data_IF_620599114330
#
_entry.id   IF_620599114330
#
_cell.length_a   1.000
_cell.length_b   1.000
_cell.length_c   1.000
_cell.angle_alpha   90.00
_cell.angle_beta   90.00
_cell.angle_gamma   90.00
#
_symmetry.space_group_name_H-M   'P 1'
#
loop_
_entity.id
_entity.type
_entity.pdbx_description
1 polymer ?
#
# COMPACT_ATOMS: atom_id res chain seq x y z
N UNK A 1 16.72 7.80 1.88
CA UNK A 1 15.15 8.36 1.22
C UNK A 1 14.52 9.39 1.78
N UNK A 2 14.21 10.92 1.37
CA UNK A 2 13.52 11.35 2.09
C UNK A 2 12.43 11.52 1.67
N UNK A 3 11.23 12.10 2.19
CA UNK A 3 9.79 12.48 2.06
C UNK A 3 9.34 12.89 0.21
N UNK A 4 10.78 14.18 -0.14
CA UNK A 4 10.68 14.29 -1.16
C UNK A 4 11.21 13.88 -2.58
N UNK A 5 12.17 12.43 -2.11
CA UNK A 5 12.35 11.86 -2.96
C UNK A 5 11.72 10.55 -3.20
N UNK A 6 10.56 9.98 -2.02
CA UNK A 6 9.33 8.78 -1.97
C UNK A 6 8.02 10.08 -2.80
N UNK A 7 8.05 11.47 -2.66
CA UNK A 7 6.90 11.82 -3.44
C UNK A 7 7.72 11.73 -5.10
N UNK A 8 8.58 12.55 -5.07
CA UNK A 8 8.81 12.03 -7.27
C UNK A 8 9.12 10.62 -7.37
N UNK A 9 9.45 9.57 -6.46
CA UNK A 9 8.99 8.25 -7.51
C UNK A 9 7.57 8.01 -7.59
N UNK A 10 7.00 8.03 -6.07
CA UNK A 10 5.36 7.74 -6.93
C UNK A 10 4.64 8.96 -7.84
N UNK A 11 5.07 9.98 -8.30
CA UNK A 11 4.81 10.57 -8.89
C UNK A 11 5.02 9.66 -10.70
N UNK A 12 6.43 9.47 -10.61
CA UNK A 12 6.76 9.16 -11.92
C UNK A 12 6.02 7.46 -12.25
N UNK A 13 5.92 6.27 -10.96
CA UNK A 13 5.69 5.37 -10.92
C UNK A 13 3.75 5.53 -11.25
N UNK A 14 3.06 6.98 -11.25
CA UNK A 14 1.77 7.10 -11.43
C UNK A 14 1.86 7.48 -12.68
N UNK A 15 2.74 8.47 -13.76
CA UNK A 15 2.62 8.66 -14.83
C UNK A 15 3.30 7.12 -15.41
N UNK A 16 4.00 6.33 -15.37
CA UNK A 16 4.35 5.35 -16.08
C UNK A 16 3.08 4.31 -16.11
N UNK A 17 2.10 4.21 -15.14
CA UNK A 17 0.66 3.31 -14.85
C UNK A 17 0.05 4.06 -16.37
N UNK A 18 -0.43 5.12 -15.99
CA UNK A 18 -1.46 5.83 -17.00
C UNK A 18 -0.82 5.68 -18.59
N UNK A 19 0.35 5.56 -18.75
CA UNK A 19 1.14 5.49 -19.86
C UNK A 19 0.66 3.71 -20.48
N UNK A 20 1.10 2.96 -19.68
CA UNK A 20 0.75 1.43 -19.48
C UNK A 20 -0.32 1.39 -19.82
N UNK A 21 -1.62 1.85 -19.25
CA UNK A 21 -2.75 1.78 -19.03
C UNK A 21 -3.64 2.47 -20.67
N UNK A 22 -2.84 3.53 -21.11
CA UNK A 22 -3.41 3.65 -22.47
C UNK A 22 -2.84 2.69 -23.77
N UNK A 23 -1.73 2.14 -23.19
CA UNK A 23 -1.14 1.40 -24.55
C UNK A 23 -2.35 -0.05 -24.43
N UNK A 24 -2.46 -0.74 -23.10
CA UNK A 24 -3.49 -1.45 -22.99
C UNK A 24 -4.79 -1.17 -23.84
N UNK A 25 -5.57 0.02 -23.51
CA UNK A 25 -6.54 0.65 -24.00
C UNK A 25 -6.52 0.65 -25.53
N UNK A 26 -5.37 0.95 -26.23
CA UNK A 26 -5.06 0.87 -27.58
C UNK A 26 -5.25 -0.47 -28.26
N UNK A 27 -3.98 -1.37 -27.56
CA UNK A 27 -4.25 -2.72 -27.87
C UNK A 27 -5.57 -3.36 -28.00
N UNK A 28 -6.43 -3.28 -26.84
CA UNK A 28 -8.30 -3.66 -27.25
C UNK A 28 -8.74 -3.11 -28.24
N UNK A 29 -8.64 -1.73 -28.60
CA UNK A 29 -9.02 -1.03 -29.69
C UNK A 29 -9.03 -2.12 -30.64
N UNK A 30 -7.69 -2.29 -30.99
CA UNK A 30 -6.80 -2.54 -32.62
C UNK A 30 -7.01 -4.62 -32.42
N UNK A 31 -7.01 -5.11 -31.18
CA UNK A 31 -8.10 -6.88 -31.14
C UNK A 31 -9.22 -6.25 -31.66
N UNK A 32 -10.39 -5.40 -30.66
CA UNK A 32 -11.76 -5.36 -31.22
C UNK A 32 -11.93 -5.64 -32.43
N UNK A 33 -11.10 -4.40 -33.58
CA UNK A 33 -11.01 -3.92 -34.85
C UNK A 33 -10.78 -5.51 -36.13
N UNK A 34 -9.56 -5.98 -35.37
CA UNK A 34 -9.25 -7.16 -35.78
C UNK A 34 -10.56 -8.71 -35.74
N UNK A 35 -11.40 -8.37 -34.36
CA UNK A 35 -12.27 -9.64 -33.94
C UNK A 35 -13.64 -9.19 -35.13
N UNK A 36 -14.09 -7.40 -35.32
CA UNK A 36 -14.93 -7.46 -36.37
C UNK A 36 -14.58 -7.48 -37.75
N UNK A 37 -13.43 -7.67 -38.10
CA UNK A 37 -13.31 -8.17 -39.57
C UNK A 37 -13.36 -9.62 -39.91
N UNK A 38 -12.98 -10.35 -38.56
CA UNK A 38 -13.32 -12.02 -38.90
C UNK A 38 -14.82 -11.95 -38.64
N UNK A 39 -15.31 -11.49 -37.95
CA UNK A 39 -16.84 -11.68 -38.14
C UNK A 39 -17.79 -11.28 -39.04
N UNK A 40 -17.14 -10.25 -39.80
CA UNK A 40 -17.81 -9.56 -41.01
C UNK A 40 -17.45 -10.53 -42.23
N UNK A 41 -16.40 -11.57 -42.45
CA UNK A 41 -15.52 -12.09 -43.16
C UNK A 41 -14.78 -11.44 -44.16
N UNK A 42 -14.42 -10.15 -43.87
CA UNK A 42 -13.02 -9.39 -44.69
C UNK A 42 -12.04 -9.77 -44.57
N UNK A 43 -11.70 -10.74 -44.11
CA UNK A 43 -10.03 -11.35 -43.59
C UNK A 43 -10.60 -12.82 -43.43
N UNK A 44 -9.90 -13.95 -43.75
CA UNK A 44 -9.86 -15.37 -43.51
C UNK A 44 -9.05 -15.51 -42.26
N UNK A 45 -9.17 -16.20 -41.39
CA UNK A 45 -8.97 -15.84 -40.23
C UNK A 45 -7.35 -16.64 -39.42
N UNK A 46 -7.01 -17.71 -40.89
CA UNK A 46 -5.80 -17.62 -40.75
C UNK A 46 -4.85 -16.87 -41.07
N UNK A 47 -5.17 -15.76 -41.87
CA UNK A 47 -4.14 -14.32 -42.06
C UNK A 47 -3.86 -13.97 -40.74
N UNK A 48 -5.07 -13.56 -39.98
CA UNK A 48 -4.86 -12.40 -38.86
C UNK A 48 -4.48 -13.44 -37.45
N UNK A 49 -4.50 -14.61 -37.10
CA UNK A 49 -3.82 -15.43 -36.24
C UNK A 49 -3.06 -15.35 -35.85
N UNK A 50 -2.07 -14.95 -36.99
CA UNK A 50 0.01 -14.29 -36.02
C UNK A 50 -0.42 -13.14 -35.24
N UNK A 51 -1.16 -11.94 -35.87
CA UNK A 51 -1.42 -11.08 -35.58
C UNK A 51 -2.05 -10.62 -34.18
N UNK A 52 -3.02 -11.78 -34.01
CA UNK A 52 -4.00 -11.51 -33.17
C UNK A 52 -3.02 -12.38 -31.91
N UNK A 53 -2.06 -13.28 -32.12
CA UNK A 53 -1.53 -13.84 -31.55
C UNK A 53 -0.08 -12.90 -30.30
N UNK A 54 0.40 -11.93 -31.27
CA UNK A 54 0.82 -11.11 -30.83
C UNK A 54 0.75 -10.07 -30.10
N UNK A 55 -0.30 -9.70 -30.38
CA UNK A 55 -1.03 -8.40 -29.68
C UNK A 55 -1.26 -8.87 -28.05
N UNK A 56 -2.44 -10.48 -28.52
CA UNK A 56 -2.61 -10.19 -26.96
C UNK A 56 -1.12 -10.81 -26.09
N UNK A 57 -0.13 -11.44 -26.39
CA UNK A 57 0.79 -11.45 -25.59
C UNK A 57 1.60 -10.01 -25.70
N UNK A 58 1.41 -9.51 -25.79
CA UNK A 58 2.46 -7.62 -26.05
C UNK A 58 0.89 -7.23 -24.71
N UNK A 59 -0.69 -7.64 -24.72
CA UNK A 59 -1.40 -7.38 -23.83
C UNK A 59 -1.40 -7.97 -22.42
N UNK A 60 -0.73 -9.15 -22.24
CA UNK A 60 -0.39 -9.64 -21.50
C UNK A 60 0.68 -9.51 -20.81
N UNK A 61 2.15 -9.19 -20.97
CA UNK A 61 3.31 -8.07 -20.70
C UNK A 61 2.95 -7.27 -20.17
N UNK A 62 1.97 -6.50 -21.33
CA UNK A 62 1.37 -4.99 -20.49
C UNK A 62 0.62 -5.17 -18.98
N UNK A 63 -0.03 -6.27 -19.12
CA UNK A 63 -1.03 -6.51 -17.81
C UNK A 63 0.03 -6.73 -16.72
N UNK A 64 1.30 -7.66 -16.70
CA UNK A 64 2.13 -7.53 -15.67
C UNK A 64 2.99 -6.59 -15.09
N UNK A 65 3.45 -5.83 -16.17
CA UNK A 65 3.64 -4.68 -15.85
C UNK A 65 3.40 -3.41 -15.01
N UNK A 66 1.77 -3.98 -15.20
CA UNK A 66 0.91 -2.52 -14.83
C UNK A 66 0.92 -2.96 -13.10
N UNK A 67 0.81 -4.76 -13.04
CA UNK A 67 0.67 -5.24 -11.66
C UNK A 67 1.91 -5.38 -10.69
N UNK A 68 3.32 -4.92 -11.31
CA UNK A 68 4.38 -4.71 -10.91
C UNK A 68 4.01 -3.42 -9.95
N UNK A 69 3.97 -1.91 -11.22
CA UNK A 69 3.77 -0.97 -11.12
C UNK A 69 2.92 -0.39 -9.72
N UNK A 70 1.29 -1.14 -9.90
CA UNK A 70 0.16 -1.27 -8.41
C UNK A 70 0.68 -1.63 -7.72
N UNK A 71 1.90 -2.41 -7.30
CA UNK A 71 1.96 -3.21 -6.16
C UNK A 71 3.41 -2.28 -5.54
N UNK A 72 4.46 -1.73 -6.39
CA UNK A 72 5.18 -1.01 -5.71
C UNK A 72 4.57 0.74 -5.38
N UNK A 73 3.05 0.87 -6.23
CA UNK A 73 2.90 2.38 -5.85
C UNK A 73 1.76 2.02 -4.07
N UNK A 74 1.17 1.01 -4.25
CA UNK A 74 0.98 0.50 -3.01
C UNK A 74 1.57 0.16 -1.42
N UNK A 75 3.18 0.23 -1.85
CA UNK A 75 3.88 -0.03 -0.65
C UNK A 75 4.25 1.18 -0.65
N UNK A 76 4.37 2.30 -1.68
CA UNK A 76 5.31 3.80 -1.57
C UNK A 76 3.79 4.09 -0.68
N UNK A 77 2.55 4.04 -0.95
CA UNK A 77 1.48 5.04 -0.16
C UNK A 77 1.68 4.38 1.26
N UNK A 78 1.70 3.29 2.04
CA UNK A 78 1.96 2.91 3.16
C UNK A 78 2.78 3.81 3.76
N UNK A 79 3.88 4.53 2.98
CA UNK A 79 5.34 5.00 3.41
C UNK A 79 5.03 6.37 3.43
N UNK A 80 4.04 7.13 2.53
CA UNK A 80 3.30 8.18 2.72
C UNK A 80 2.25 8.71 3.61
N UNK A 81 2.29 8.28 4.99
CA UNK A 81 1.74 8.94 5.94
C UNK A 81 1.37 10.49 5.62
N UNK A 82 0.49 11.08 5.60
CA UNK A 82 0.45 12.43 5.77
C UNK A 82 0.94 13.25 7.20
N UNK A 83 1.81 14.10 6.81
CA UNK A 83 2.61 15.13 7.58
C UNK A 83 1.11 15.51 8.63
N UNK A 84 0.37 15.60 8.77
CA UNK A 84 -0.92 16.23 9.19
C UNK A 84 -1.62 14.96 10.77
N UNK A 85 -1.38 13.49 9.78
CA UNK A 85 -1.71 12.38 10.47
C UNK A 85 -0.86 12.57 11.14
N UNK A 86 0.75 12.43 11.05
CA UNK A 86 1.44 12.26 11.54
C UNK A 86 2.06 13.38 13.17
N UNK A 87 1.31 14.16 12.40
CA UNK A 87 1.43 15.47 13.52
C UNK A 87 0.48 15.11 14.86
N UNK A 88 -1.14 14.88 13.92
CA UNK A 88 -2.02 14.97 15.20
C UNK A 88 -1.80 13.55 15.76
N UNK A 89 -1.50 12.45 15.14
CA UNK A 89 -0.61 11.38 16.19
C UNK A 89 0.24 12.10 17.30
N UNK A 90 1.23 12.54 16.91
CA UNK A 90 2.27 12.82 17.78
C UNK A 90 1.98 13.92 18.81
N UNK A 91 0.86 14.80 18.58
CA UNK A 91 0.27 15.48 19.76
C UNK A 91 -0.89 14.87 20.23
N UNK A 92 -1.21 13.60 19.89
CA UNK A 92 -2.47 12.96 21.01
C UNK A 92 -1.49 12.06 21.61
N UNK A 93 -0.09 11.27 21.29
CA UNK A 93 1.14 10.93 22.04
C UNK A 93 1.19 11.70 23.33
N UNK A 94 1.85 12.84 22.91
CA UNK A 94 2.31 13.84 23.72
C UNK A 94 1.07 13.79 24.74
N UNK A 95 -0.06 14.17 24.46
CA UNK A 95 -1.11 14.60 25.62
C UNK A 95 -1.31 13.59 26.97
N UNK A 96 -1.32 12.41 25.89
CA UNK A 96 -2.01 11.19 26.75
C UNK A 96 -0.27 11.03 27.57
N UNK A 97 1.13 11.26 27.13
CA UNK A 97 1.75 11.32 28.23
C UNK A 97 1.85 12.77 29.13
N UNK A 98 1.23 13.60 28.89
CA UNK A 98 1.26 15.02 29.78
C UNK A 98 -0.32 14.83 30.76
N UNK A 99 -1.15 14.09 30.34
CA UNK A 99 -2.62 14.35 31.10
C UNK A 99 -2.52 12.42 31.77
N UNK A 100 -2.11 11.34 31.57
CA UNK A 100 -2.12 10.31 32.13
C UNK A 100 -1.39 10.51 33.30
N UNK A 101 -2.34 9.21 34.55
CA UNK A 101 -1.22 8.91 35.82
C UNK A 101 0.20 8.23 35.37
N UNK A 102 1.21 8.27 36.29
CA UNK A 102 2.39 7.82 36.02
C UNK A 102 2.01 6.37 35.56
N UNK A 103 1.53 5.75 36.30
CA UNK A 103 1.07 4.08 36.16
C UNK A 103 0.46 3.79 34.83
N UNK A 104 -0.18 4.75 34.40
CA UNK A 104 -0.33 4.82 32.87
C UNK A 104 0.43 4.84 31.60
N UNK A 105 0.96 5.86 32.12
CA UNK A 105 2.45 6.30 31.25
C UNK A 105 3.55 5.49 31.06
N UNK A 106 3.54 4.70 32.44
CA UNK A 106 4.87 3.81 31.88
C UNK A 106 4.04 2.31 31.34
N UNK A 107 2.60 2.40 31.67
CA UNK A 107 2.34 1.04 30.85
C UNK A 107 1.87 1.01 29.25
N UNK A 108 2.22 2.68 28.89
CA UNK A 108 2.06 3.05 27.61
C UNK A 108 3.36 2.83 27.35
N UNK A 109 4.27 3.71 27.70
CA UNK A 109 5.78 3.45 27.11
C UNK A 109 6.39 1.74 27.11
N UNK A 110 5.87 1.13 27.98
CA UNK A 110 6.47 -0.57 28.04
C UNK A 110 5.40 -0.48 26.30
N UNK A 111 4.74 -0.46 25.82
CA UNK A 111 3.94 -0.93 24.64
C UNK A 111 5.11 -0.70 23.48
N UNK A 112 5.73 0.00 23.55
CA UNK A 112 6.62 0.02 22.22
C UNK A 112 8.05 0.82 22.62
N UNK A 113 8.84 1.00 24.11
CA UNK A 113 9.69 0.92 24.41
C UNK A 113 10.47 -0.75 24.73
N UNK A 114 11.35 -1.06 24.26
CA UNK A 114 12.16 -2.43 23.88
C UNK A 114 13.10 -2.17 25.35
N UNK A 115 13.98 -1.06 25.36
CA UNK A 115 15.10 -1.05 26.27
C UNK A 115 15.62 0.22 26.81
N UNK A 116 15.94 1.22 27.59
CA UNK A 116 16.84 1.99 27.79
C UNK A 116 18.53 1.66 28.30
N UNK A 117 19.13 1.80 27.75
CA UNK A 117 20.61 1.69 27.73
C UNK A 117 21.00 3.02 28.47
N UNK A 118 21.67 3.38 29.41
CA UNK A 118 22.03 4.32 29.92
C UNK A 118 23.54 4.48 30.34
N UNK A 119 24.15 5.65 29.71
CA UNK A 119 26.09 5.44 29.99
C UNK A 119 26.26 7.02 30.85
N UNK A 120 27.55 7.08 31.18
CA UNK A 120 27.76 8.11 31.81
C UNK A 120 27.09 9.53 31.54
N UNK A 121 26.97 9.71 30.20
CA UNK A 121 26.33 11.34 29.82
C UNK A 121 24.77 11.09 28.82
N UNK A 122 24.81 9.87 28.01
CA UNK A 122 23.98 9.68 27.24
C UNK A 122 23.35 8.20 27.44
N UNK A 123 21.82 8.42 27.03
CA UNK A 123 20.22 7.75 27.23
C UNK A 123 20.30 7.06 25.67
N UNK A 124 20.16 5.72 25.61
CA UNK A 124 19.77 5.11 24.12
C UNK A 124 18.63 4.72 24.62
N UNK A 125 17.68 4.98 23.72
CA UNK A 125 15.99 4.12 23.67
C UNK A 125 16.01 3.53 22.88
N UNK A 126 15.68 2.36 22.88
CA UNK A 126 15.40 1.01 21.72
C UNK A 126 13.70 1.23 21.53
N UNK A 127 13.54 1.33 20.94
CA UNK A 127 12.06 1.31 20.60
C UNK A 127 11.27 0.87 19.09
N UNK A 128 10.07 0.72 18.89
CA UNK A 128 9.31 0.23 17.90
C UNK A 128 8.36 1.70 17.42
N UNK A 129 8.19 2.33 16.71
CA UNK A 129 7.59 3.28 16.04
C UNK A 129 6.33 2.62 16.78
N UNK A 130 5.47 3.57 17.67
CA UNK A 130 3.90 2.99 18.28
C UNK A 130 3.16 3.91 16.28
N UNK A 131 2.58 2.65 15.65
CA UNK A 131 2.12 2.83 14.96
C UNK A 131 0.46 3.12 15.50
N UNK A 132 -0.04 4.08 15.28
CA UNK A 132 -1.90 3.82 15.48
C UNK A 132 -2.33 2.30 15.26
N UNK A 133 -3.00 2.06 15.71
CA UNK A 133 -4.08 0.64 15.59
C UNK A 133 -4.45 1.08 14.08
N UNK A 134 -4.19 0.21 13.28
CA UNK A 134 -5.10 -0.20 11.69
C UNK A 134 -6.85 0.11 12.28
N UNK A 135 -7.84 0.82 11.58
CA UNK A 135 -8.95 0.68 12.27
C UNK A 135 -8.87 -0.70 11.62
N UNK A 136 -8.69 -1.57 12.42
CA UNK A 136 -9.79 -3.01 12.26
C UNK A 136 -11.31 -2.61 12.90
N UNK A 137 -11.52 -2.76 11.75
CA UNK A 137 -13.07 -2.85 12.26
C UNK A 137 -13.41 -3.69 13.13
N UNK A 138 -14.22 -3.18 14.36
CA UNK A 138 -14.25 -3.77 15.68
C UNK A 138 -14.87 -4.85 15.61
N UNK A 139 -14.00 -5.78 15.14
CA UNK A 139 -14.39 -7.37 15.52
C UNK A 139 -14.59 -7.47 16.81
N UNK A 140 -15.80 -7.39 17.41
CA UNK A 140 -16.39 -7.78 19.01
C UNK A 140 -16.33 -9.25 18.75
N UNK A 141 -14.55 -9.32 19.39
CA UNK A 141 -14.47 -10.91 20.06
C UNK A 141 -15.02 -11.18 21.46
N UNK A 142 -16.22 -11.89 20.79
CA UNK A 142 -16.77 -11.83 22.33
C UNK A 142 -16.34 -12.87 23.23
N UNK A 143 -15.32 -12.37 24.29
CA UNK A 143 -15.37 -13.55 25.45
C UNK A 143 -16.48 -14.17 26.03
N UNK A 144 -16.46 -15.58 25.81
CA UNK A 144 -16.96 -16.13 26.57
C UNK A 144 -17.13 -15.89 28.07
N UNK A 145 -18.26 -15.94 28.71
CA UNK A 145 -18.73 -16.20 30.14
C UNK A 145 -18.11 -17.10 30.63
N UNK A 146 -16.81 -16.20 31.92
CA UNK A 146 -16.31 -17.53 32.89
C UNK A 146 -17.75 -17.86 33.89
N UNK A 147 -17.76 -19.60 33.47
CA UNK A 147 -18.80 -19.98 34.48
C UNK A 147 -18.05 -19.64 35.89
N UNK A 148 -18.72 -19.11 37.05
CA UNK A 148 -18.62 -19.26 38.23
C UNK A 148 -19.16 -20.64 38.98
N UNK A 149 -18.28 -21.58 39.07
CA UNK A 149 -18.64 -22.78 40.15
C UNK A 149 -18.56 -22.69 41.35
N UNK A 150 -19.86 -22.56 42.30
CA UNK A 150 -20.10 -22.27 43.55
C UNK A 150 -20.86 -23.31 44.03
#
# INVERSE_FOLDING_TARGET
MTNEELCQSCSENRERLELIQAQIEEIDSRLSKLYDAIETGEFKGGELAPRIKALSQKKEELLQAKTEVEEILRYENVDMADPQVVQDYADDLRNLLAKSSITEQRSFLKSFVERIEVDESEAKVYYTIPMPPYSVSEETVGVLPFVHHG
#
